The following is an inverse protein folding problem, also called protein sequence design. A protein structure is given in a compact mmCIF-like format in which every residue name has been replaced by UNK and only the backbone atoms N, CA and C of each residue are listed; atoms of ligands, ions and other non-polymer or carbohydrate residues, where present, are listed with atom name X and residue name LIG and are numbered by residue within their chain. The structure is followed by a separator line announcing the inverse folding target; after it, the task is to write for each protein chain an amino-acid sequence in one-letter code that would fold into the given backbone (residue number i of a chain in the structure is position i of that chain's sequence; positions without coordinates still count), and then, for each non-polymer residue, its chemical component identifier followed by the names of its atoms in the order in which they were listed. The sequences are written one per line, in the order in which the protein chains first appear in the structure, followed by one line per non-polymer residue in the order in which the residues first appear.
data_IF_321250047129
#
_entry.id   IF_321250047129
#
_cell.length_a   1.000
_cell.length_b   1.000
_cell.length_c   1.000
_cell.angle_alpha   90.00
_cell.angle_beta   90.00
_cell.angle_gamma   90.00
#
_symmetry.space_group_name_H-M   'P 1'
#
loop_
_entity.id
_entity.type
_entity.pdbx_description
1 polymer ?
#
# COMPACT_ATOMS: atom_id res chain seq x y z
N UNK A 1 -5.72 -19.21 -3.87
CA UNK A 1 -5.23 -19.04 -5.05
C UNK A 1 -3.62 -18.74 -5.17
N UNK A 2 -2.88 -19.10 -5.54
CA UNK A 2 -1.15 -18.74 -5.57
C UNK A 2 -1.30 -17.75 -6.99
N UNK A 3 -1.71 -16.08 -6.69
CA UNK A 3 -1.46 -15.42 -7.91
C UNK A 3 -0.09 -15.24 -8.40
N UNK A 4 0.03 -15.46 -9.27
CA UNK A 4 1.48 -15.08 -10.33
C UNK A 4 2.46 -14.21 -9.96
N UNK A 5 3.55 -14.04 -8.90
CA UNK A 5 4.48 -12.77 -9.26
C UNK A 5 4.57 -12.13 -10.43
N UNK A 6 4.28 -13.09 -11.28
CA UNK A 6 3.93 -12.15 -12.85
C UNK A 6 3.11 -11.27 -13.20
N UNK A 7 2.02 -11.41 -12.48
CA UNK A 7 1.20 -10.09 -12.41
C UNK A 7 1.02 -9.30 -11.34
N UNK A 8 1.83 -9.27 -10.20
CA UNK A 8 2.22 -8.12 -9.31
C UNK A 8 2.92 -7.00 -9.83
N UNK A 9 2.23 -5.91 -10.38
CA UNK A 9 2.83 -4.57 -10.59
C UNK A 9 4.12 -4.21 -9.29
N UNK A 10 5.22 -4.25 -9.66
CA UNK A 10 6.65 -3.82 -8.82
C UNK A 10 6.43 -2.51 -8.09
N UNK A 11 5.44 -1.45 -8.52
CA UNK A 11 4.91 -0.45 -7.91
C UNK A 11 4.29 -0.77 -7.02
N UNK A 12 3.30 -1.71 -6.40
CA UNK A 12 2.49 -1.98 -5.14
C UNK A 12 3.23 -2.81 -4.36
N UNK A 13 4.32 -3.45 -4.37
CA UNK A 13 5.29 -3.87 -3.57
C UNK A 13 6.28 -2.61 -2.88
N UNK A 14 6.40 -1.42 -3.86
CA UNK A 14 7.21 -0.06 -3.68
C UNK A 14 6.54 0.59 -2.18
N UNK A 15 4.66 0.74 -3.10
CA UNK A 15 3.67 1.20 -1.96
C UNK A 15 3.82 0.40 -0.69
N UNK A 16 3.57 -0.88 -0.45
CA UNK A 16 3.63 -1.42 0.34
C UNK A 16 4.75 -0.99 1.47
N UNK A 17 6.01 -1.24 1.02
CA UNK A 17 7.47 -1.48 1.70
C UNK A 17 7.41 0.30 2.28
N UNK A 18 6.81 1.50 1.76
CA UNK A 18 6.75 2.48 1.99
C UNK A 18 5.78 2.95 2.98
N UNK A 19 4.95 1.95 2.55
CA UNK A 19 3.83 2.45 3.56
C UNK A 19 3.63 1.98 5.39
N UNK A 20 4.93 0.82 4.78
CA UNK A 20 5.30 0.49 6.32
C UNK A 20 5.78 1.09 7.13
N UNK A 21 7.12 1.97 6.58
CA UNK A 21 8.31 2.79 6.59
C UNK A 21 7.32 4.21 7.43
N UNK A 22 6.80 4.58 6.56
CA UNK A 22 6.18 6.12 6.69
C UNK A 22 4.96 6.36 7.24
N UNK A 23 4.18 5.07 7.69
CA UNK A 23 3.07 5.17 8.21
C UNK A 23 1.88 5.95 7.83
N UNK A 24 2.26 6.82 6.36
CA UNK A 24 1.43 7.96 5.75
C UNK A 24 1.11 7.85 4.50
N UNK A 25 0.00 8.25 3.97
CA UNK A 25 -0.29 7.47 2.61
C UNK A 25 0.19 8.95 1.78
N UNK A 26 0.53 10.11 2.64
CA UNK A 26 0.90 11.56 1.65
C UNK A 26 1.90 11.10 1.98
N UNK A 27 2.83 11.00 3.02
CA UNK A 27 4.52 10.97 2.19
C UNK A 27 5.03 9.82 2.06
N UNK A 28 4.15 8.44 1.90
CA UNK A 28 3.85 7.78 0.71
C UNK A 28 4.22 8.05 -0.36
N UNK A 29 3.49 8.91 -1.00
CA UNK A 29 3.07 9.47 -2.42
C UNK A 29 4.02 10.40 -3.15
N UNK A 30 4.55 11.32 -1.41
CA UNK A 30 5.28 12.16 -1.97
C UNK A 30 6.70 11.61 -2.17
N UNK A 31 6.71 10.41 -1.64
CA UNK A 31 8.17 9.27 -1.72
C UNK A 31 8.42 8.57 -3.18
N UNK A 32 7.05 8.24 -3.49
CA UNK A 32 7.11 7.42 -4.81
C UNK A 32 6.87 8.80 -6.42
N UNK A 33 6.74 9.87 -5.57
CA UNK A 33 6.21 10.87 -6.57
C UNK A 33 4.94 10.40 -7.60
N UNK A 34 4.43 10.04 -7.03
CA UNK A 34 3.60 10.13 -7.40
C UNK A 34 2.11 11.08 -6.61
N UNK A 35 0.60 10.79 -7.24
CA UNK A 35 -0.45 11.32 -6.27
C UNK A 35 -0.83 10.42 -5.26
N UNK A 36 -1.44 10.75 -3.70
CA UNK A 36 -1.83 10.23 -2.91
C UNK A 36 -3.45 9.51 -3.17
N UNK A 37 -4.10 10.18 -4.56
CA UNK A 37 -5.24 8.95 -5.28
C UNK A 37 -4.55 7.74 -5.87
N UNK A 38 -2.98 7.60 -6.60
CA UNK A 38 -2.33 6.20 -6.95
C UNK A 38 -1.93 5.45 -6.01
N UNK A 39 -1.38 5.95 -4.75
CA UNK A 39 -1.29 5.06 -3.39
C UNK A 39 -2.51 4.58 -2.67
N UNK A 40 -3.53 5.05 -3.00
CA UNK A 40 -4.97 4.45 -2.72
C UNK A 40 -5.31 3.65 -3.64
N UNK A 41 -4.88 4.17 -4.57
CA UNK A 41 -5.61 2.74 -5.61
C UNK A 41 -4.42 1.40 -5.73
N UNK A 42 -3.44 1.81 -5.34
CA UNK A 42 -2.38 0.39 -5.13
C UNK A 42 -2.64 -0.28 -3.96
N UNK A 43 -3.14 0.77 -2.80
CA UNK A 43 -3.51 0.05 -1.58
C UNK A 43 -4.78 -1.12 -1.74
N UNK A 44 -5.53 -0.35 -2.45
CA UNK A 44 -7.21 -1.29 -2.47
C UNK A 44 -6.54 -2.38 -3.64
N UNK A 45 -5.63 -2.53 -4.74
CA UNK A 45 -4.95 -3.67 -5.41
C UNK A 45 -4.51 -4.61 -4.34
N UNK A 46 -3.65 -4.07 -3.11
CA UNK A 46 -2.96 -4.95 -2.46
C UNK A 46 -4.00 -5.77 -1.74
N UNK A 47 -5.16 -4.94 -1.31
CA UNK A 47 -6.29 -5.48 -0.46
C UNK A 47 -6.30 -6.74 -1.16
N UNK A 48 -7.60 -6.34 -2.11
CA UNK A 48 -7.92 -7.38 -3.00
C UNK A 48 -6.72 -8.96 -3.14
N UNK A 49 -5.78 -8.31 -3.69
CA UNK A 49 -4.16 -8.92 -3.69
C UNK A 49 -4.03 -10.65 -2.45
N UNK A 50 -3.78 -9.47 -1.40
CA UNK A 50 -3.90 -10.53 -0.22
C UNK A 50 -5.34 -10.83 1.07
N UNK A 51 -6.32 -10.17 0.25
CA UNK A 51 -7.97 -10.60 1.13
C UNK A 51 -7.51 -9.86 2.56
N UNK A 52 -6.56 -8.77 2.54
CA UNK A 52 -6.35 -8.14 4.08
C UNK A 52 -6.37 -7.01 4.20
N UNK A 53 -6.79 -5.95 5.09
CA UNK A 53 -6.91 -4.52 5.26
C UNK A 53 -5.49 -3.49 4.70
N UNK A 54 -4.71 -4.41 5.06
CA UNK A 54 -2.77 -4.45 5.15
C UNK A 54 -2.87 -3.06 6.03
N UNK A 55 -3.20 -2.04 6.06
CA UNK A 55 -3.09 -1.42 6.75
C UNK A 55 -4.59 -0.82 7.02
N UNK A 56 -4.91 -0.22 8.82
CA UNK A 56 -6.08 0.70 9.19
C UNK A 56 -5.75 2.16 9.29
N UNK A 57 -6.45 3.01 9.60
CA UNK A 57 -6.90 4.10 9.84
C UNK A 57 -6.62 4.06 11.28
N UNK A 58 -5.76 5.00 11.85
CA UNK A 58 -6.03 5.32 13.22
C UNK A 58 -5.97 6.69 13.16
N UNK A 59 -6.24 7.01 14.79
CA UNK A 59 -6.27 8.41 15.34
C UNK A 59 -4.68 9.02 15.06
N UNK A 60 -3.88 8.33 15.09
CA UNK A 60 -2.25 8.60 15.14
C UNK A 60 -1.84 8.40 13.60
N UNK A 61 -2.59 7.96 12.66
CA UNK A 61 -2.10 7.77 11.21
C UNK A 61 -2.60 6.59 10.31
N UNK A 62 -1.46 6.20 9.72
CA UNK A 62 -2.25 4.47 9.38
C UNK A 62 -1.13 3.87 9.92
N UNK A 63 -1.89 2.71 10.59
CA UNK A 63 -1.15 1.09 10.95
C UNK A 63 -1.47 0.41 10.14
N UNK A 64 0.00 -0.27 10.19
CA UNK A 64 -0.32 -1.96 9.41
C UNK A 64 -1.43 -2.81 10.12
N UNK A 65 -1.74 -3.83 9.70
CA UNK A 65 -2.51 -5.02 9.88
C UNK A 65 -1.10 -6.23 10.50
N UNK A 66 -1.64 -7.19 11.58
CA UNK A 66 -0.66 -7.77 12.04
C UNK A 66 -0.54 -8.95 11.08
#
# INVERSE_FOLDING_TARGET
MKKPLSSLDLNLLLCLQLLTQELSVTRTAKRMNVSPSAVSKSLAKLRAWFDDPLFVKTPLGLSPTR
#
